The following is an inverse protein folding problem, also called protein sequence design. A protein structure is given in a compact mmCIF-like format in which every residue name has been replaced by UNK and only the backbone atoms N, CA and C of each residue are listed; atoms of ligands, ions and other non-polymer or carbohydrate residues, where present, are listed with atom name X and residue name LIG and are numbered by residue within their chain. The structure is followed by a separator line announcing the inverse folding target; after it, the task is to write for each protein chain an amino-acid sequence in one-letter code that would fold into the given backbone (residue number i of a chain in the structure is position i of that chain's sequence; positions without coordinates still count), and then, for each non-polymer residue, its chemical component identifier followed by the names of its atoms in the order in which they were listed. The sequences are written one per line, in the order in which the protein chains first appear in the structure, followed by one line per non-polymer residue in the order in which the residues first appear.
data_IF_654231265851
#
_entry.id   IF_654231265851
#
_cell.length_a   1.000
_cell.length_b   1.000
_cell.length_c   1.000
_cell.angle_alpha   90.00
_cell.angle_beta   90.00
_cell.angle_gamma   90.00
#
_symmetry.space_group_name_H-M   'P 1'
#
loop_
_entity.id
_entity.type
_entity.pdbx_description
1 polymer ?
#
# COMPACT_ATOMS: atom_id res chain seq x y z
N UNK A 1 -26.09 24.37 13.33
CA UNK A 1 -25.04 24.51 13.05
C UNK A 1 -24.43 23.81 11.32
N UNK A 2 -24.35 25.18 10.62
CA UNK A 2 -23.78 24.80 9.16
C UNK A 2 -22.51 24.35 9.27
N UNK A 3 -22.55 23.39 8.66
CA UNK A 3 -21.11 22.39 8.44
C UNK A 3 -20.55 23.11 7.44
N UNK A 4 -19.54 23.59 7.83
CA UNK A 4 -18.79 24.35 6.45
C UNK A 4 -17.90 23.88 5.90
N UNK A 5 -18.12 23.42 4.41
CA UNK A 5 -17.53 22.94 3.45
C UNK A 5 -15.79 23.37 3.75
N UNK A 6 -14.70 22.42 3.91
CA UNK A 6 -13.59 22.39 4.31
C UNK A 6 -12.53 22.72 3.00
N UNK A 7 -11.54 23.05 2.60
CA UNK A 7 -11.02 23.19 1.27
C UNK A 7 -9.63 21.98 1.73
N UNK A 8 -9.20 21.32 0.67
CA UNK A 8 -8.20 20.03 1.26
C UNK A 8 -7.41 20.14 -0.06
N UNK A 9 -6.20 19.59 -0.24
CA UNK A 9 -5.73 18.85 -1.24
C UNK A 9 -6.43 17.70 -1.73
N UNK A 10 -6.29 16.62 -1.08
CA UNK A 10 -7.13 15.04 -1.34
C UNK A 10 -8.30 14.76 -1.09
N UNK A 11 -9.11 14.12 -1.54
CA UNK A 11 -9.96 13.68 -1.38
C UNK A 11 -10.02 11.82 -1.62
N UNK A 12 -10.64 11.39 -0.40
CA UNK A 12 -10.43 9.55 -0.51
C UNK A 12 -11.33 9.29 -1.78
N UNK A 13 -10.43 8.35 -2.41
CA UNK A 13 -11.58 7.16 -3.84
C UNK A 13 -12.66 6.53 -2.87
N UNK A 14 -12.66 6.24 -1.81
CA UNK A 14 -13.51 5.39 -1.26
C UNK A 14 -15.00 6.28 -1.28
N UNK A 15 -14.77 7.96 -1.40
CA UNK A 15 -16.23 8.46 -1.59
C UNK A 15 -15.57 9.61 -2.01
N UNK A 16 -14.90 9.73 -3.25
CA UNK A 16 -14.80 10.63 -4.13
C UNK A 16 -16.43 10.84 -5.11
N UNK A 17 -16.73 12.55 -4.98
CA UNK A 17 -17.50 12.64 -5.97
C UNK A 17 -17.46 13.87 -6.89
N UNK A 18 -17.24 13.98 -8.34
CA UNK A 18 -17.10 14.96 -8.99
C UNK A 18 -17.94 15.72 -10.44
N UNK A 19 -18.20 16.80 -10.48
CA UNK A 19 -19.04 17.03 -11.75
C UNK A 19 -18.42 16.67 -12.63
N UNK A 20 -19.30 15.88 -13.57
CA UNK A 20 -18.73 15.22 -15.10
C UNK A 20 -17.73 16.30 -15.93
N UNK A 21 -18.40 17.72 -16.12
CA UNK A 21 -17.12 18.71 -16.51
C UNK A 21 -15.80 18.63 -16.19
N UNK A 22 -15.14 18.03 -14.80
CA UNK A 22 -13.89 17.87 -14.43
C UNK A 22 -13.39 16.49 -15.07
N UNK A 23 -14.21 15.70 -14.74
CA UNK A 23 -13.43 14.27 -15.73
C UNK A 23 -13.75 14.72 -17.58
N UNK A 24 -14.24 15.17 -18.05
CA UNK A 24 -14.01 15.74 -19.19
C UNK A 24 -13.05 16.66 -19.23
N UNK A 25 -12.58 17.80 -18.55
CA UNK A 25 -11.37 18.63 -18.50
C UNK A 25 -9.76 18.39 -18.25
N UNK A 26 -10.11 17.02 -17.56
CA UNK A 26 -8.97 16.40 -17.22
C UNK A 26 -8.20 15.08 -17.09
N UNK A 27 -9.76 14.29 -17.56
CA UNK A 27 -9.92 12.88 -17.93
C UNK A 27 -10.16 12.00 -16.55
N UNK A 28 -10.23 10.70 -16.78
CA UNK A 28 -10.64 10.12 -15.46
C UNK A 28 -9.06 9.37 -14.37
N UNK A 29 -9.50 8.72 -13.61
CA UNK A 29 -8.55 7.97 -13.07
C UNK A 29 -7.41 7.22 -14.03
N UNK A 30 -6.15 7.38 -13.85
CA UNK A 30 -4.94 6.80 -14.40
C UNK A 30 -4.87 5.40 -14.02
N UNK A 31 -5.34 4.88 -14.84
CA UNK A 31 -5.66 3.08 -14.75
C UNK A 31 -3.81 2.14 -14.10
N UNK A 32 -2.87 3.19 -14.58
CA UNK A 32 -1.20 2.66 -14.14
C UNK A 32 -1.17 2.64 -12.58
N UNK A 33 -2.00 3.73 -12.01
CA UNK A 33 -2.05 3.29 -10.72
C UNK A 33 -2.74 2.56 -9.85
N UNK A 34 -3.16 1.29 -10.84
CA UNK A 34 -3.94 0.16 -10.40
C UNK A 34 -3.82 0.17 -8.62
N UNK A 35 -4.25 0.60 -7.66
CA UNK A 35 -4.50 0.62 -6.43
C UNK A 35 -3.16 1.35 -5.88
N UNK A 36 -3.79 2.53 -5.15
CA UNK A 36 -3.11 3.60 -4.50
C UNK A 36 -2.86 4.71 -5.64
N UNK A 37 -2.84 6.10 -4.84
CA UNK A 37 -2.30 6.92 -5.49
C UNK A 37 -3.10 7.77 -6.98
N UNK A 38 -3.80 6.68 -7.16
CA UNK A 38 -5.10 6.88 -8.32
C UNK A 38 -5.60 7.93 -8.23
N UNK A 39 -6.24 8.33 -7.48
CA UNK A 39 -7.00 9.54 -6.53
C UNK A 39 -6.44 10.53 -5.87
N UNK A 40 -5.13 10.30 -5.84
CA UNK A 40 -3.94 11.42 -5.60
C UNK A 40 -3.70 12.38 -6.75
N UNK A 41 -3.32 11.58 -7.80
CA UNK A 41 -3.05 12.21 -9.01
C UNK A 41 -4.23 12.74 -9.35
N UNK A 42 -5.35 12.22 -9.37
CA UNK A 42 -6.73 12.66 -9.93
C UNK A 42 -6.80 14.17 -9.49
N UNK A 43 -6.88 14.17 -7.57
CA UNK A 43 -7.03 15.61 -7.40
C UNK A 43 -5.87 16.28 -7.27
N UNK A 44 -4.50 15.84 -8.01
CA UNK A 44 -3.23 16.95 -8.25
C UNK A 44 -3.97 17.94 -9.46
N UNK A 45 -4.35 16.45 -10.68
CA UNK A 45 -4.34 17.52 -11.48
C UNK A 45 -5.71 18.41 -11.59
N UNK A 46 -6.59 18.00 -10.77
CA UNK A 46 -7.71 19.04 -10.72
C UNK A 46 -7.58 20.07 -9.82
N UNK A 47 -6.52 19.97 -9.29
CA UNK A 47 -5.93 21.25 -8.69
C UNK A 47 -5.80 22.20 -9.45
N UNK A 48 -4.83 22.02 -10.50
CA UNK A 48 -3.62 22.31 -11.38
C UNK A 48 -4.20 22.75 -12.33
N UNK A 49 -5.93 22.24 -12.89
CA UNK A 49 -6.81 22.98 -14.09
C UNK A 49 -7.78 24.27 -13.07
N UNK A 50 -7.30 24.39 -11.96
CA UNK A 50 -8.10 25.51 -11.18
C UNK A 50 -9.52 24.97 -10.32
N UNK A 51 -9.84 23.49 -10.05
CA UNK A 51 -10.89 23.03 -9.46
C UNK A 51 -10.53 22.91 -8.07
N UNK A 52 -11.35 23.71 -7.04
CA UNK A 52 -10.81 22.81 -5.79
C UNK A 52 -11.55 21.63 -5.05
N UNK A 53 -10.76 20.97 -4.52
CA UNK A 53 -11.19 19.70 -3.47
C UNK A 53 -11.76 20.13 -2.18
N UNK A 54 -12.89 19.65 -2.36
CA UNK A 54 -13.94 19.77 -0.57
C UNK A 54 -13.80 18.42 0.10
N UNK A 55 -13.70 18.70 1.67
CA UNK A 55 -14.46 17.95 2.37
C UNK A 55 -15.55 18.54 2.87
N UNK A 56 -16.61 17.62 2.85
CA UNK A 56 -17.92 18.04 3.24
C UNK A 56 -18.09 17.13 4.68
N UNK A 57 -17.80 17.79 5.70
CA UNK A 57 -18.63 16.93 7.54
C UNK A 57 -19.59 16.21 7.02
N UNK A 58 -20.68 16.42 6.51
CA UNK A 58 -22.14 16.00 6.65
C UNK A 58 -22.29 14.64 6.08
N UNK A 59 -21.39 14.72 4.69
CA UNK A 59 -21.73 13.39 3.89
C UNK A 59 -20.51 11.82 4.70
N UNK A 60 -21.31 11.26 5.03
CA UNK A 60 -20.79 10.62 5.78
C UNK A 60 -20.79 8.98 5.39
N UNK A 61 -19.80 8.48 5.12
CA UNK A 61 -19.57 6.88 4.36
C UNK A 61 -19.19 6.02 5.33
N UNK A 62 -19.33 4.50 5.59
CA UNK A 62 -18.68 3.69 6.11
C UNK A 62 -17.85 2.78 5.29
N UNK A 63 -16.35 3.17 5.42
CA UNK A 63 -15.83 2.17 4.32
C UNK A 63 -14.76 1.43 5.37
N UNK A 64 -14.98 -0.06 5.52
CA UNK A 64 -14.39 -1.12 5.69
C UNK A 64 -12.76 -1.76 5.32
N UNK A 65 -12.08 -0.29 5.99
CA UNK A 65 -10.38 -0.29 5.96
C UNK A 65 -9.91 -1.58 6.03
N UNK A 66 -8.99 -2.06 5.20
CA UNK A 66 -7.86 -2.95 5.48
C UNK A 66 -8.42 -4.49 4.72
N UNK A 67 -9.55 -4.52 4.21
CA UNK A 67 -9.94 -6.20 3.96
C UNK A 67 -9.16 -6.83 2.60
N UNK A 68 -8.53 -5.85 2.20
CA UNK A 68 -7.88 -6.03 0.67
C UNK A 68 -6.68 -5.94 0.67
N UNK A 69 -6.25 -4.96 1.75
CA UNK A 69 -4.75 -4.57 1.78
C UNK A 69 -4.34 -4.66 2.42
N UNK A 70 -4.25 -5.35 4.05
CA UNK A 70 -3.46 -5.36 5.06
C UNK A 70 -3.27 -3.82 6.05
N UNK A 71 -2.35 -3.92 6.36
CA UNK A 71 -2.18 -2.58 7.38
C UNK A 71 -0.55 -2.12 6.15
N UNK A 72 -0.14 -0.89 7.45
CA UNK A 72 0.68 0.06 6.58
C UNK A 72 1.77 -0.72 6.38
N UNK A 73 2.36 -1.87 6.60
CA UNK A 73 3.54 -3.25 6.81
C UNK A 73 3.15 -4.02 5.93
N UNK A 74 1.83 -4.08 5.16
CA UNK A 74 1.47 -5.05 3.83
C UNK A 74 2.58 -5.19 3.28
N UNK A 75 3.15 -6.25 2.47
CA UNK A 75 4.06 -5.88 1.36
C UNK A 75 2.86 -5.54 0.43
N UNK A 76 2.23 -6.13 -0.16
CA UNK A 76 0.91 -5.69 -1.29
C UNK A 76 0.86 -4.07 -0.98
N UNK A 77 0.50 -3.55 0.02
CA UNK A 77 0.77 -2.08 0.07
C UNK A 77 2.19 -1.42 -0.40
N UNK A 78 2.95 -2.24 0.26
CA UNK A 78 4.28 -1.52 0.13
C UNK A 78 4.74 -1.83 -1.43
N UNK A 79 4.21 -2.61 -2.27
CA UNK A 79 5.23 -3.16 -3.50
C UNK A 79 4.06 -1.50 -4.35
N UNK A 80 2.77 -1.42 -3.97
CA UNK A 80 2.10 -0.54 -5.09
C UNK A 80 2.53 0.63 -4.57
N UNK A 81 2.37 0.99 -3.29
CA UNK A 81 2.53 2.44 -2.86
C UNK A 81 4.09 3.07 -3.26
N UNK A 82 4.91 2.17 -3.67
CA UNK A 82 6.19 2.26 -4.31
C UNK A 82 6.39 2.51 -5.76
N UNK A 83 5.62 1.42 -6.49
CA UNK A 83 5.68 1.71 -7.46
C UNK A 83 5.01 2.63 -8.26
N UNK A 84 3.73 3.21 -7.70
CA UNK A 84 2.78 4.22 -8.21
C UNK A 84 3.73 5.98 -7.14
N UNK A 85 3.62 5.61 -5.94
CA UNK A 85 5.10 7.06 -5.57
C UNK A 85 5.83 7.14 -6.86
N UNK A 86 6.48 6.47 -7.40
CA UNK A 86 7.68 6.67 -8.37
C UNK A 86 6.76 7.19 -9.87
N UNK A 87 5.78 6.65 -9.93
CA UNK A 87 4.68 6.90 -11.13
C UNK A 87 4.45 8.78 -11.15
N UNK A 88 3.56 8.79 -9.81
CA UNK A 88 2.99 10.33 -9.42
C UNK A 88 4.43 10.89 -9.50
N UNK A 89 5.68 10.97 -8.76
CA UNK A 89 6.74 12.15 -9.37
C UNK A 89 7.10 11.81 -10.52
N UNK A 90 7.42 11.27 -10.91
CA UNK A 90 7.61 11.47 -12.82
C UNK A 90 6.58 12.30 -13.51
N UNK A 91 5.36 12.34 -13.06
CA UNK A 91 4.17 12.97 -13.91
C UNK A 91 4.57 14.21 -13.17
N UNK A 92 4.45 14.33 -11.90
CA UNK A 92 3.44 15.43 -11.29
C UNK A 92 4.81 16.57 -11.24
N UNK A 93 6.40 16.41 -10.71
CA UNK A 93 6.94 16.64 -10.46
C UNK A 93 8.16 17.29 -11.34
N UNK A 94 9.32 17.85 -10.66
CA UNK A 94 10.82 18.19 -11.50
C UNK A 94 11.31 17.27 -11.46
N UNK A 95 12.29 17.08 -12.76
CA UNK A 95 13.07 16.11 -12.56
C UNK A 95 13.95 15.85 -11.48
N UNK A 96 14.11 16.76 -10.56
CA UNK A 96 14.70 16.46 -9.90
C UNK A 96 14.34 16.42 -8.99
N UNK A 97 13.18 16.72 -8.21
CA UNK A 97 12.15 15.61 -7.30
C UNK A 97 12.43 14.34 -7.23
N UNK A 98 11.87 13.74 -8.80
CA UNK A 98 12.15 12.58 -8.88
C UNK A 98 12.67 11.68 -9.33
N UNK A 99 14.44 12.62 -9.19
CA UNK A 99 15.50 11.57 -9.16
C UNK A 99 15.70 11.80 -7.84
N UNK A 100 15.57 12.85 -6.55
CA UNK A 100 15.55 12.68 -5.54
C UNK A 100 14.55 11.01 -4.45
N UNK A 101 13.53 11.20 -5.25
CA UNK A 101 12.34 10.23 -4.81
C UNK A 101 12.99 8.51 -5.75
N UNK A 102 13.65 8.54 -6.67
CA UNK A 102 14.18 7.38 -7.25
C UNK A 102 15.07 7.01 -6.41
N UNK A 103 16.17 7.98 -6.29
CA UNK A 103 17.30 7.77 -4.91
C UNK A 103 17.40 7.45 -3.81
N UNK A 104 16.03 7.69 -3.00
CA UNK A 104 15.43 7.28 -2.21
C UNK A 104 15.15 5.80 -1.84
N UNK A 105 14.07 5.86 -3.46
CA UNK A 105 13.26 4.14 -3.46
C UNK A 105 15.20 3.17 -3.54
N UNK A 106 15.74 3.15 -4.07
CA UNK A 106 16.89 2.78 -4.44
C UNK A 106 17.65 2.22 -3.38
N UNK A 107 17.86 3.73 -2.61
CA UNK A 107 18.94 3.36 -1.06
C UNK A 107 18.21 2.30 -0.39
N UNK A 108 17.16 2.01 -0.43
CA UNK A 108 16.45 1.08 0.47
C UNK A 108 16.80 -0.02 -0.09
N UNK A 109 17.48 -0.23 -0.87
CA UNK A 109 17.94 -1.76 -1.21
C UNK A 109 19.48 -2.00 -0.68
N UNK A 110 20.40 -0.82 -0.38
CA UNK A 110 21.68 -1.48 0.25
C UNK A 110 21.41 -0.47 1.39
N UNK A 111 21.76 -1.52 2.38
CA UNK A 111 21.57 -0.87 4.15
C UNK A 111 23.00 -0.68 4.02
N UNK A 112 22.90 0.44 5.18
CA UNK A 112 24.51 1.19 5.47
C UNK A 112 25.29 0.14 6.40
N UNK A 113 26.34 0.44 5.89
CA UNK A 113 27.62 0.27 6.68
C UNK A 113 28.14 1.31 8.26
N UNK A 114 27.41 0.36 9.10
CA UNK A 114 27.83 1.40 10.07
C UNK A 114 28.87 0.68 11.15
N UNK A 115 29.92 1.10 11.03
CA UNK A 115 31.18 1.16 12.06
C UNK A 115 31.10 1.77 13.63
N UNK A 116 30.23 0.83 14.03
CA UNK A 116 31.12 1.69 15.77
C UNK A 116 31.91 2.01 15.91
N UNK A 117 32.99 3.17 16.81
CA UNK A 117 34.24 3.59 16.73
C UNK A 117 33.94 3.66 18.41
N UNK A 118 33.03 3.69 19.18
CA UNK A 118 32.67 3.68 20.00
C UNK A 118 32.93 2.52 21.38
N UNK A 119 32.96 1.71 20.80
CA UNK A 119 33.00 0.48 21.16
C UNK A 119 34.43 0.26 21.50
N UNK A 120 35.21 0.48 22.86
CA UNK A 120 36.58 -0.34 23.46
C UNK A 120 37.15 -1.03 22.58
N UNK A 121 37.42 -1.00 21.29
CA UNK A 121 37.59 -2.30 20.49
C UNK A 121 38.89 -1.94 19.81
N UNK A 122 39.58 -3.01 19.47
CA UNK A 122 41.19 -2.47 18.47
C UNK A 122 40.28 -1.79 17.02
N UNK A 123 40.43 -1.56 16.09
CA UNK A 123 40.33 -0.91 14.96
C UNK A 123 39.55 -2.77 13.86
N UNK A 124 40.64 -3.29 13.66
CA UNK A 124 39.99 -5.00 13.29
C UNK A 124 38.58 -5.84 13.71
N UNK A 125 38.60 -5.11 15.02
CA UNK A 125 37.77 -5.75 15.73
C UNK A 125 36.16 -5.02 15.65
N UNK A 126 36.25 -3.61 15.31
CA UNK A 126 35.33 -2.80 14.73
C UNK A 126 34.61 -3.10 13.31
N UNK A 127 36.02 -3.27 12.35
CA UNK A 127 35.88 -3.41 11.36
C UNK A 127 34.76 -4.70 11.19
N UNK A 128 35.25 -6.06 11.87
CA UNK A 128 35.07 -7.36 11.78
C UNK A 128 33.47 -7.52 12.41
N UNK A 129 33.09 -6.42 13.38
CA UNK A 129 31.15 -6.76 14.06
C UNK A 129 30.60 -5.62 12.52
N UNK A 130 31.27 -4.43 12.41
CA UNK A 130 30.53 -3.41 11.37
C UNK A 130 30.65 -4.79 9.94
N UNK A 131 31.12 -5.37 9.48
CA UNK A 131 31.18 -6.32 8.27
C UNK A 131 30.19 -7.48 8.72
N UNK A 132 30.19 -7.75 10.40
CA UNK A 132 29.18 -9.48 10.65
C UNK A 132 27.41 -8.63 10.61
N UNK A 133 28.08 -7.44 10.99
CA UNK A 133 26.04 -6.22 11.07
C UNK A 133 25.87 -6.27 9.82
N UNK A 134 26.62 -5.85 8.89
CA UNK A 134 26.53 -5.74 7.78
C UNK A 134 25.83 -6.92 6.98
N UNK A 135 26.63 -7.75 6.96
CA UNK A 135 25.82 -9.09 6.22
C UNK A 135 24.89 -9.63 7.02
N UNK A 136 24.75 -9.34 8.20
CA UNK A 136 23.08 -10.04 9.08
C UNK A 136 21.94 -9.13 8.30
N UNK A 137 22.04 -7.80 8.32
CA UNK A 137 21.37 -6.80 7.86
C UNK A 137 20.87 -6.89 6.06
N UNK A 138 21.84 -7.53 5.44
CA UNK A 138 21.59 -7.75 4.33
C UNK A 138 20.75 -8.87 4.18
N UNK A 139 21.18 -9.87 4.96
CA UNK A 139 20.24 -10.99 4.88
C UNK A 139 19.03 -11.04 5.72
N UNK A 140 18.62 -10.26 6.31
CA UNK A 140 17.28 -10.01 6.86
C UNK A 140 16.57 -9.23 6.16
N UNK A 141 17.54 -8.05 4.83
CA UNK A 141 16.38 -7.33 4.18
C UNK A 141 15.86 -8.01 2.79
N UNK A 142 16.80 -9.20 2.43
CA UNK A 142 16.21 -9.81 1.76
C UNK A 142 15.21 -10.93 1.75
N UNK A 143 15.16 -11.65 3.19
CA UNK A 143 14.29 -12.46 3.77
C UNK A 143 13.04 -11.55 3.98
N UNK A 144 13.27 -10.24 4.91
CA UNK A 144 11.87 -9.55 4.63
C UNK A 144 11.29 -9.42 3.47
N UNK A 145 9.76 -9.85 3.72
CA UNK A 145 8.58 -9.44 2.54
C UNK A 145 8.38 -8.09 1.82
N UNK A 146 8.32 -7.50 3.15
CA UNK A 146 8.09 -5.80 2.80
C UNK A 146 9.06 -5.65 1.88
N UNK A 147 10.31 -5.65 2.54
CA UNK A 147 11.71 -5.22 1.30
C UNK A 147 11.71 -6.00 -0.20
N UNK A 148 11.38 -7.38 0.14
CA UNK A 148 10.84 -7.82 -1.45
C UNK A 148 10.17 -6.96 -2.21
N UNK A 149 8.70 -6.60 -1.73
CA UNK A 149 7.54 -5.97 -2.47
C UNK A 149 8.11 -4.81 -2.83
N UNK A 150 8.89 -3.98 -1.83
CA UNK A 150 9.41 -2.59 -2.33
C UNK A 150 10.38 -2.72 -3.67
N UNK A 151 10.94 -3.42 -3.52
CA UNK A 151 12.25 -3.78 -4.36
C UNK A 151 11.58 -3.99 -5.81
N UNK A 152 9.94 -5.15 -5.95
CA UNK A 152 9.78 -5.53 -6.62
C UNK A 152 9.08 -4.45 -7.67
N UNK A 153 8.20 -3.50 -6.64
CA UNK A 153 7.76 -2.28 -7.20
C UNK A 153 8.62 -1.36 -8.23
N UNK A 154 9.92 -1.05 -7.55
CA UNK A 154 10.98 -0.02 -7.99
C UNK A 154 11.11 -0.85 -9.56
N UNK A 155 11.35 -2.39 -9.54
CA UNK A 155 11.35 -2.99 -10.60
C UNK A 155 10.58 -3.02 -11.77
N UNK A 156 9.27 -3.23 -11.25
CA UNK A 156 8.23 -2.75 -12.26
C UNK A 156 8.33 -1.27 -12.57
N UNK A 157 7.86 -0.40 -12.10
CA UNK A 157 8.16 0.87 -12.40
C UNK A 157 9.46 1.24 -13.59
N UNK A 158 10.39 0.88 -12.99
CA UNK A 158 11.51 0.84 -14.16
C UNK A 158 11.16 0.20 -15.52
N UNK A 159 10.46 -1.05 -15.81
CA UNK A 159 10.48 -2.00 -16.82
C UNK A 159 8.84 -1.70 -17.22
N UNK A 160 8.22 -0.72 -16.95
CA UNK A 160 6.93 0.15 -17.38
C UNK A 160 5.63 -0.78 -17.32
N UNK A 161 5.89 -1.72 -16.26
CA UNK A 161 4.52 -2.72 -16.22
C UNK A 161 3.71 -2.79 -14.77
N UNK A 162 2.22 -1.87 -15.68
CA UNK A 162 1.63 -0.61 -14.72
C UNK A 162 0.48 -2.11 -14.85
N UNK A 163 -0.62 -1.90 -13.99
CA UNK A 163 -1.58 -3.04 -13.32
C UNK A 163 -1.28 -3.44 -12.42
N UNK A 164 -1.83 -5.09 -12.55
CA UNK A 164 -1.77 -5.58 -11.21
C UNK A 164 -0.65 -5.94 -10.96
N UNK A 165 0.17 -6.45 -9.32
CA UNK A 165 1.20 -6.52 -8.78
C UNK A 165 0.91 -8.44 -9.11
N UNK A 166 2.35 -9.06 -9.33
CA UNK A 166 2.49 -10.25 -9.60
C UNK A 166 1.90 -11.35 -8.09
N UNK A 167 1.44 -12.49 -8.85
CA UNK A 167 1.37 -13.31 -7.54
C UNK A 167 1.62 -13.25 -6.69
N UNK A 168 2.84 -13.54 -6.56
CA UNK A 168 3.86 -13.78 -5.90
C UNK A 168 3.93 -13.06 -4.63
N UNK A 169 3.42 -11.56 -4.61
CA UNK A 169 3.48 -10.17 -3.97
C UNK A 169 2.02 -10.47 -2.92
N UNK A 170 0.64 -11.03 -3.62
CA UNK A 170 0.15 -11.81 -2.97
C UNK A 170 0.23 -12.64 -2.20
N UNK A 171 1.15 -13.94 -2.13
CA UNK A 171 1.28 -14.69 -1.34
C UNK A 171 2.11 -14.17 -0.14
N UNK A 172 3.36 -13.28 -0.67
CA UNK A 172 3.90 -12.71 0.59
C UNK A 172 3.07 -12.25 1.58
N UNK A 173 2.39 -11.16 1.13
CA UNK A 173 0.76 -10.95 2.21
C UNK A 173 0.25 -11.82 2.64
N UNK A 174 -0.13 -12.49 2.27
CA UNK A 174 -1.14 -14.26 2.87
C UNK A 174 -0.21 -14.68 4.01
N UNK A 175 0.89 -14.65 3.37
CA UNK A 175 1.92 -15.37 4.91
C UNK A 175 1.94 -14.26 5.76
N UNK A 176 2.52 -13.02 5.40
CA UNK A 176 2.56 -12.38 6.29
C UNK A 176 1.61 -11.81 7.27
N UNK A 177 0.53 -12.08 6.52
CA UNK A 177 -0.68 -12.05 7.42
C UNK A 177 -0.87 -13.41 8.77
N UNK A 178 -0.90 -14.01 7.84
CA UNK A 178 -0.74 -14.83 8.93
C UNK A 178 0.58 -15.40 9.96
N UNK A 179 1.39 -14.93 9.78
CA UNK A 179 2.47 -14.71 11.04
C UNK A 179 2.11 -13.35 11.70
N UNK A 180 1.38 -12.44 11.73
CA UNK A 180 1.16 -11.84 12.21
C UNK A 180 -0.39 -11.97 13.61
N UNK A 181 -0.95 -12.42 12.64
CA UNK A 181 -2.03 -13.35 13.52
C UNK A 181 -1.71 -13.71 14.48
N UNK A 182 -0.85 -15.01 14.67
CA UNK A 182 0.14 -15.92 15.23
C UNK A 182 1.04 -15.07 16.22
N UNK A 183 1.17 -13.71 16.51
CA UNK A 183 2.02 -13.08 17.15
C UNK A 183 0.95 -12.25 18.16
N UNK A 184 0.11 -11.75 17.56
CA UNK A 184 -1.47 -11.38 17.96
C UNK A 184 -2.17 -12.62 19.31
N UNK A 185 -2.09 -13.50 19.40
CA UNK A 185 -2.58 -14.65 20.09
C UNK A 185 -1.49 -15.88 21.14
N UNK A 186 -1.06 -15.05 22.45
CA UNK A 186 -0.06 -15.83 23.16
C UNK A 186 -0.89 -16.83 23.70
N UNK A 187 -2.16 -16.97 23.47
CA UNK A 187 -3.17 -17.96 24.37
C UNK A 187 -3.65 -18.80 23.28
N UNK A 188 -2.69 -19.64 22.92
CA UNK A 188 -3.56 -20.41 21.67
C UNK A 188 -5.24 -20.84 21.65
N UNK A 189 -5.92 -20.57 20.70
CA UNK A 189 -7.01 -21.34 20.38
C UNK A 189 -7.05 -21.81 19.06
N UNK A 190 -6.67 -23.34 19.06
CA UNK A 190 -6.44 -23.92 17.40
C UNK A 190 -7.84 -23.30 16.33
N UNK A 191 -7.30 -23.13 15.36
CA UNK A 191 -8.37 -22.44 14.63
C UNK A 191 -9.34 -23.67 14.22
N UNK A 192 -10.94 -23.37 14.99
CA UNK A 192 -11.75 -24.86 14.07
C UNK A 192 -12.08 -24.80 12.73
N UNK A 193 -11.48 -25.78 11.84
CA UNK A 193 -11.84 -25.73 10.88
C UNK A 193 -13.37 -25.32 10.21
N UNK A 194 -12.84 -24.82 9.23
CA UNK A 194 -14.44 -24.39 9.02
C UNK A 194 -14.76 -25.70 8.26
N UNK A 195 -16.27 -25.87 8.68
CA UNK A 195 -16.90 -27.35 7.97
C UNK A 195 -17.40 -26.50 7.12
N UNK A 196 -17.16 -27.28 5.91
CA UNK A 196 -18.08 -27.04 4.30
C UNK A 196 -18.61 -27.68 4.16
N UNK A 197 -19.90 -27.26 4.69
CA UNK A 197 -21.10 -27.80 4.68
C UNK A 197 -22.39 -27.48 3.15
N UNK A 198 -21.45 -27.94 1.99
CA UNK A 198 -22.20 -27.71 1.28
C UNK A 198 -22.93 -29.05 0.79
N UNK A 199 -24.06 -28.66 1.35
CA UNK A 199 -25.48 -29.33 0.91
C UNK A 199 -26.54 -29.50 1.48
N UNK A 200 -27.39 -28.79 1.02
CA UNK A 200 -28.40 -28.66 1.76
C UNK A 200 -29.72 -27.37 0.91
N UNK A 201 -30.55 -28.36 0.03
CA UNK A 201 -31.69 -27.07 -0.71
C UNK A 201 -32.36 -26.55 0.38
N UNK A 202 -32.97 -25.33 -0.19
CA UNK A 202 -33.27 -25.02 0.59
C UNK A 202 -35.22 -25.09 0.30
N UNK A 203 -35.71 -25.58 1.60
CA UNK A 203 -37.00 -25.58 1.11
C UNK A 203 -38.29 -24.80 0.82
N UNK A 204 -39.13 -25.44 -0.04
CA UNK A 204 -40.24 -24.49 -0.58
C UNK A 204 -41.12 -24.49 0.88
N UNK A 205 -41.58 -22.76 0.24
CA UNK A 205 -42.42 -22.26 1.46
C UNK A 205 -43.52 -22.51 0.98
N UNK A 206 -44.71 -23.22 1.87
CA UNK A 206 -45.79 -24.04 1.45
C UNK A 206 -46.54 -22.46 1.42
N UNK A 207 -47.89 -22.53 0.10
CA UNK A 207 -48.66 -21.84 0.04
C UNK A 207 -50.23 -22.05 1.58
N UNK A 208 -50.33 -21.23 2.01
CA UNK A 208 -51.62 -21.87 2.75
C UNK A 208 -52.65 -20.85 2.13
N UNK A 209 -53.53 -21.26 1.26
CA UNK A 209 -54.59 -20.79 0.97
C UNK A 209 -55.88 -20.76 2.78
N UNK A 210 -56.54 -19.69 2.45
CA UNK A 210 -58.23 -19.11 2.93
C UNK A 210 -58.54 -20.00 3.93
N UNK A 211 -59.38 -19.19 4.94
CA UNK A 211 -60.36 -18.63 3.77
C UNK A 211 -60.65 -16.97 4.53
#
# INVERSE_FOLDING_TARGET
MQSEKTSTEYVCGAALFFRAEVARRIGLLDERFFLVYEDSDWCFRARRAGFECLMVPTARVWHKIGTSFGSEASPLRGYFSTRNKLLWAEKNLSRREWREILRAALRRFYPRLVVDRSAASSLPKALLWAIRGFVREWRRRLSDPLEVAHRRGVLNYLLRRFGDCPAQIRTLTQIWASTQSFAADPGGARPQRVREDLTTPPRPDRESASP
#
